data_IF_914532208676
#
_entry.id   IF_914532208676
#
_cell.length_a   1.000
_cell.length_b   1.000
_cell.length_c   1.000
_cell.angle_alpha   90.00
_cell.angle_beta   90.00
_cell.angle_gamma   90.00
#
_symmetry.space_group_name_H-M   'P 1'
#
loop_
_entity.id
_entity.type
_entity.pdbx_description
1 polymer ?
#
# COMPACT_ATOMS: atom_id res chain seq x y z
N UNK A 1 -4.95 -20.95 -3.53
CA UNK A 1 -5.37 -21.18 -1.99
C UNK A 1 -5.83 -19.98 -1.50
N UNK A 2 -6.97 -20.15 -1.53
CA UNK A 2 -8.14 -18.73 -1.48
C UNK A 2 -8.93 -18.05 -0.15
N UNK A 3 -7.80 -16.80 0.04
CA UNK A 3 -8.03 -16.47 1.33
C UNK A 3 -9.00 -15.09 1.74
N UNK A 4 -9.08 -14.60 0.83
CA UNK A 4 -9.33 -12.77 0.86
C UNK A 4 -10.71 -12.84 0.43
N UNK A 5 -11.27 -13.64 0.09
CA UNK A 5 -12.78 -12.91 -0.32
C UNK A 5 -13.71 -12.59 1.02
N UNK A 6 -13.31 -11.25 1.80
CA UNK A 6 -13.69 -10.85 2.67
C UNK A 6 -14.65 -10.67 2.63
N UNK A 7 -16.14 -10.12 2.69
CA UNK A 7 -17.40 -9.31 2.35
C UNK A 7 -17.40 -8.03 3.39
N UNK A 8 -18.07 -7.08 2.95
CA UNK A 8 -18.61 -6.49 3.27
C UNK A 8 -19.41 -6.36 4.35
N UNK A 9 -19.97 -7.62 4.39
CA UNK A 9 -21.24 -8.13 5.62
C UNK A 9 -19.54 -8.75 6.80
N UNK A 10 -18.93 -9.38 6.25
CA UNK A 10 -17.88 -9.95 7.64
C UNK A 10 -17.32 -8.53 8.16
N UNK A 11 -16.66 -7.34 7.26
CA UNK A 11 -16.36 -6.77 7.47
C UNK A 11 -17.29 -6.12 8.90
N UNK A 12 -18.24 -5.69 8.66
CA UNK A 12 -19.65 -4.93 9.39
C UNK A 12 -19.80 -6.00 10.46
N UNK A 13 -19.62 -6.81 10.54
CA UNK A 13 -19.82 -8.06 11.65
C UNK A 13 -18.67 -7.93 12.69
N UNK A 14 -17.43 -7.92 12.32
CA UNK A 14 -16.26 -7.82 12.73
C UNK A 14 -16.18 -6.18 13.56
N UNK A 15 -16.92 -4.64 12.57
CA UNK A 15 -16.77 -3.89 13.45
C UNK A 15 -17.89 -3.75 14.33
N UNK A 16 -19.16 -4.10 14.54
CA UNK A 16 -20.11 -4.64 15.60
C UNK A 16 -19.69 -5.36 16.60
N UNK A 17 -19.05 -6.03 16.34
CA UNK A 17 -18.50 -6.82 17.43
C UNK A 17 -17.26 -6.11 18.80
N UNK A 18 -16.71 -4.80 17.61
CA UNK A 18 -15.89 -4.03 18.31
C UNK A 18 -16.25 -2.90 18.95
N UNK A 19 -17.43 -2.59 18.57
CA UNK A 19 -18.20 -1.29 18.79
C UNK A 19 -19.15 -1.79 20.25
N UNK A 20 -19.99 -2.72 20.26
CA UNK A 20 -20.30 -3.93 21.50
C UNK A 20 -19.54 -4.01 22.27
N UNK A 21 -18.33 -3.56 22.28
CA UNK A 21 -17.31 -4.42 23.38
C UNK A 21 -16.84 -5.91 23.40
N UNK A 22 -17.11 -6.83 22.43
CA UNK A 22 -17.01 -7.74 22.90
C UNK A 22 -15.49 -8.30 22.61
N UNK A 23 -15.34 -9.02 23.96
CA UNK A 23 -14.24 -9.79 24.71
C UNK A 23 -13.14 -10.57 23.19
N UNK A 24 -11.93 -9.57 23.08
CA UNK A 24 -11.11 -10.50 22.10
C UNK A 24 -11.24 -9.29 20.62
N UNK A 25 -12.55 -8.95 20.22
CA UNK A 25 -12.85 -8.30 19.00
C UNK A 25 -11.99 -7.56 18.15
N UNK A 26 -11.18 -6.43 19.18
CA UNK A 26 -10.20 -5.52 18.80
C UNK A 26 -9.23 -6.46 18.15
N UNK A 27 -8.95 -7.39 19.07
CA UNK A 27 -7.51 -8.11 18.87
C UNK A 27 -7.34 -8.94 17.48
N UNK A 28 -8.71 -9.59 17.10
CA UNK A 28 -9.16 -9.82 15.65
C UNK A 28 -8.86 -9.21 14.69
N UNK A 29 -9.44 -7.96 14.98
CA UNK A 29 -9.35 -6.65 13.93
C UNK A 29 -7.90 -6.46 13.74
N UNK A 30 -7.27 -6.27 14.71
CA UNK A 30 -5.66 -6.24 14.49
C UNK A 30 -5.03 -6.99 14.07
N UNK A 31 -5.26 -8.06 14.33
CA UNK A 31 -4.36 -9.41 13.97
C UNK A 31 -4.35 -9.99 12.28
N UNK A 32 -5.84 -8.89 11.56
CA UNK A 32 -6.21 -9.23 10.49
C UNK A 32 -5.55 -8.09 9.64
N UNK A 33 -5.15 -7.09 10.11
CA UNK A 33 -4.75 -6.06 9.42
C UNK A 33 -3.87 -5.23 9.91
N UNK A 34 -3.21 -5.74 10.57
CA UNK A 34 -1.68 -5.60 11.16
C UNK A 34 -0.62 -5.09 9.45
N UNK A 35 -0.63 -6.70 9.07
CA UNK A 35 0.10 -6.87 8.09
C UNK A 35 -0.04 -5.73 6.92
N UNK A 36 -1.44 -5.20 6.54
CA UNK A 36 -1.36 -3.60 5.60
C UNK A 36 -0.89 -2.90 6.56
N UNK A 37 -1.33 -2.42 7.74
CA UNK A 37 -0.90 -1.41 8.09
C UNK A 37 0.77 -1.03 8.08
N UNK A 38 0.95 -2.52 8.52
CA UNK A 38 2.71 -2.37 8.49
C UNK A 38 3.60 -1.90 6.91
N UNK A 39 2.89 -2.56 6.23
CA UNK A 39 2.89 -2.43 4.39
C UNK A 39 2.85 -0.87 3.73
N UNK A 40 1.74 -0.32 4.42
CA UNK A 40 1.39 1.20 3.64
C UNK A 40 2.45 1.75 5.35
N UNK A 41 2.45 2.00 6.20
CA UNK A 41 3.76 2.66 6.82
C UNK A 41 4.94 2.33 6.05
N UNK A 42 5.21 1.02 6.26
CA UNK A 42 7.26 1.14 6.23
C UNK A 42 7.28 1.65 4.85
N UNK A 43 6.37 1.41 3.79
CA UNK A 43 6.65 2.38 2.58
C UNK A 43 7.03 3.25 2.83
N UNK A 44 6.54 4.23 3.43
CA UNK A 44 6.26 5.49 3.93
C UNK A 44 7.42 6.13 4.34
N UNK A 45 8.35 5.58 5.27
CA UNK A 45 8.92 5.87 6.82
C UNK A 45 10.24 5.28 6.30
N UNK A 46 10.36 3.41 6.35
CA UNK A 46 11.53 3.07 5.92
C UNK A 46 12.15 2.80 7.00
N UNK A 47 12.13 3.68 8.34
CA UNK A 47 12.78 3.34 9.53
C UNK A 47 11.41 2.10 10.12
N UNK A 48 12.12 0.72 11.35
CA UNK A 48 11.60 0.06 11.66
C UNK A 48 10.87 0.51 12.88
N UNK A 49 11.35 1.22 13.96
CA UNK A 49 11.14 1.69 15.50
C UNK A 49 9.93 2.33 15.15
N UNK A 50 10.00 3.72 13.83
CA UNK A 50 8.76 4.79 13.54
C UNK A 50 7.77 3.94 13.30
N UNK A 51 7.91 2.84 12.49
CA UNK A 51 7.15 2.29 11.85
C UNK A 51 6.29 1.34 12.98
N UNK A 52 6.79 0.50 13.71
CA UNK A 52 6.13 0.32 14.59
C UNK A 52 5.41 0.94 15.88
N UNK A 53 5.71 2.38 15.79
CA UNK A 53 5.20 3.39 16.59
C UNK A 53 3.61 3.67 15.56
N UNK A 54 4.40 4.38 14.79
CA UNK A 54 3.09 4.62 14.12
C UNK A 54 1.65 3.05 13.44
N UNK A 55 2.12 1.88 13.62
CA UNK A 55 1.21 1.44 13.48
C UNK A 55 0.59 0.85 14.65
N UNK A 56 1.05 1.45 15.97
CA UNK A 56 0.21 1.29 17.28
C UNK A 56 -0.44 2.76 17.21
N UNK A 57 -0.02 3.72 16.70
CA UNK A 57 -1.25 5.05 16.82
C UNK A 57 -1.97 4.96 15.87
N UNK A 58 -1.79 4.16 15.12
CA UNK A 58 -2.81 3.92 13.39
C UNK A 58 -4.28 3.31 14.31
N UNK A 59 -3.79 2.10 15.07
CA UNK A 59 -4.54 1.17 15.55
C UNK A 59 -5.65 1.69 16.95
N UNK A 60 -4.62 2.68 17.76
CA UNK A 60 -5.47 3.54 18.19
C UNK A 60 -6.28 4.30 17.90
N UNK A 61 -6.27 5.42 16.83
CA UNK A 61 -7.16 6.18 15.54
C UNK A 61 -8.17 4.84 14.95
N UNK A 62 -7.83 3.93 14.70
CA UNK A 62 -8.60 2.79 13.89
C UNK A 62 -10.06 2.76 15.38
N UNK A 63 -9.93 2.34 16.90
CA UNK A 63 -10.70 2.16 17.60
C UNK A 63 -11.00 3.36 17.93
N UNK A 64 -10.43 4.11 17.68
CA UNK A 64 -11.35 5.49 18.34
C UNK A 64 -12.35 5.86 17.12
N UNK A 65 -12.28 5.67 15.78
CA UNK A 65 -12.86 6.50 14.89
C UNK A 65 -13.69 5.30 14.36
N UNK A 66 -13.59 3.92 14.58
CA UNK A 66 -14.17 2.65 13.92
C UNK A 66 -15.80 2.88 13.75
N UNK A 67 -16.37 3.97 14.64
CA UNK A 67 -18.13 4.10 14.85
C UNK A 67 -18.33 4.95 13.65
N UNK A 68 -17.30 5.49 13.19
CA UNK A 68 -17.82 6.09 12.00
C UNK A 68 -17.71 5.56 10.56
N UNK A 69 -16.77 4.17 10.59
CA UNK A 69 -17.01 3.65 9.36
C UNK A 69 -18.73 2.69 9.48
N UNK A 70 -18.74 3.40 7.94
CA UNK A 70 -19.91 2.79 7.03
C UNK A 70 -20.45 2.23 6.16
N UNK A 71 -19.11 1.12 5.99
CA UNK A 71 -19.40 -0.02 4.97
C UNK A 71 -19.44 0.76 3.32
N UNK A 72 -19.25 1.55 3.43
CA UNK A 72 -19.12 2.38 2.13
C UNK A 72 -17.92 2.07 0.87
N UNK A 73 -16.71 1.44 1.68
CA UNK A 73 -15.87 0.65 0.76
C UNK A 73 -14.95 -0.41 2.10
N UNK A 74 -14.48 -1.64 1.54
CA UNK A 74 -13.90 -2.22 2.47
C UNK A 74 -13.26 -1.55 3.80
N UNK A 75 -13.51 -2.58 4.90
CA UNK A 75 -12.74 -1.98 6.25
C UNK A 75 -10.94 -1.90 5.88
N UNK A 76 -10.53 -2.65 4.81
CA UNK A 76 -9.26 -2.98 4.49
C UNK A 76 -8.65 -1.48 4.16
N UNK A 77 -9.45 -1.08 3.28
CA UNK A 77 -9.57 0.11 2.71
C UNK A 77 -9.28 1.14 3.30
N UNK A 78 -10.55 1.62 4.13
CA UNK A 78 -10.62 2.32 5.32
C UNK A 78 -9.30 2.53 6.41
N UNK A 79 -9.04 1.15 6.98
CA UNK A 79 -7.76 1.09 7.46
C UNK A 79 -6.56 1.66 7.31
N UNK A 80 -6.58 1.01 5.41
CA UNK A 80 -4.78 1.47 4.74
C UNK A 80 -5.20 3.34 4.60
N UNK A 81 -6.63 3.72 4.65
CA UNK A 81 -6.68 5.37 4.62
C UNK A 81 -6.10 6.14 6.32
N UNK A 82 -6.41 5.49 7.27
CA UNK A 82 -5.93 5.71 8.25
C UNK A 82 -4.23 6.06 8.50
N UNK A 83 -3.93 4.58 7.89
CA UNK A 83 -2.48 3.99 8.60
C UNK A 83 -1.53 5.26 7.17
N UNK A 84 -2.08 5.19 6.24
CA UNK A 84 -1.76 6.42 4.90
C UNK A 84 -1.37 7.86 5.99
N UNK A 85 -2.82 8.69 6.51
CA UNK A 85 -2.66 9.53 7.48
C UNK A 85 -1.95 10.06 8.14
N UNK A 86 -1.99 8.90 9.13
CA UNK A 86 -0.78 8.70 10.21
C UNK A 86 0.74 9.15 9.60
N UNK A 87 1.51 7.97 8.79
CA UNK A 87 2.49 8.13 7.52
C UNK A 87 2.65 9.09 7.43
N UNK A 88 1.40 10.18 6.37
CA UNK A 88 1.85 11.20 5.86
C UNK A 88 1.76 12.55 6.82
N UNK A 89 1.63 12.42 8.08
CA UNK A 89 1.35 13.53 8.93
C UNK A 89 2.99 13.20 9.55
N UNK A 90 3.27 12.33 9.65
CA UNK A 90 4.72 12.07 10.51
C UNK A 90 6.02 12.52 9.52
N UNK A 91 5.17 12.37 8.45
CA UNK A 91 6.80 12.45 7.24
C UNK A 91 6.45 14.35 6.92
N UNK A 92 5.43 14.80 7.10
CA UNK A 92 5.34 16.19 7.42
C UNK A 92 5.95 16.76 8.24
N UNK A 93 5.49 16.20 9.63
CA UNK A 93 6.52 17.14 10.21
C UNK A 93 8.08 16.73 10.55
N UNK A 94 8.42 15.34 10.18
CA UNK A 94 9.94 15.71 9.83
C UNK A 94 10.66 16.55 8.87
N UNK A 95 9.85 16.68 7.87
CA UNK A 95 10.22 17.99 7.06
C UNK A 95 10.46 17.19 5.53
N UNK A 96 10.25 15.56 5.59
CA UNK A 96 10.40 14.46 5.16
C UNK A 96 10.39 14.72 3.44
N UNK A 97 10.13 14.69 1.85
CA UNK A 97 9.46 14.44 1.12
C UNK A 97 8.89 13.38 0.87
N UNK A 98 7.71 13.32 0.57
CA UNK A 98 6.75 12.00 0.10
C UNK A 98 6.77 11.56 -1.64
N UNK A 99 7.14 12.72 -2.10
CA UNK A 99 6.93 12.68 -3.54
C UNK A 99 8.50 13.60 -4.18
N UNK A 100 8.45 13.38 -5.14
CA UNK A 100 9.78 14.79 -6.07
C UNK A 100 8.92 15.60 -6.07
N UNK A 101 9.77 16.86 -5.75
CA UNK A 101 9.21 18.36 -6.61
C UNK A 101 8.92 17.63 -8.12
N UNK A 102 7.91 17.66 -8.21
CA UNK A 102 6.69 17.40 -9.78
C UNK A 102 7.26 18.21 -10.59
N UNK A 103 7.86 17.85 -12.22
CA UNK A 103 7.25 18.67 -12.96
C UNK A 103 6.15 17.89 -13.44
N UNK A 104 4.80 18.33 -12.63
CA UNK A 104 3.60 18.63 -13.38
C UNK A 104 3.45 19.19 -14.70
N UNK A 105 3.90 18.65 -16.16
CA UNK A 105 3.25 18.63 -16.48
C UNK A 105 2.33 17.90 -17.28
N UNK A 106 0.97 18.44 -17.82
CA UNK A 106 0.20 17.48 -18.43
C UNK A 106 0.46 16.77 -19.42
N UNK A 107 0.51 15.39 -19.88
CA UNK A 107 0.30 14.73 -20.89
C UNK A 107 -0.33 12.98 -20.55
N UNK A 108 -1.65 12.70 -20.54
CA UNK A 108 -2.21 11.86 -20.59
C UNK A 108 -1.62 11.19 -22.13
N UNK A 109 -0.37 9.83 -21.67
CA UNK A 109 -0.18 8.92 -22.41
C UNK A 109 -0.80 7.63 -21.95
N UNK A 110 -2.26 7.63 -21.87
CA UNK A 110 -2.22 6.13 -21.57
C UNK A 110 -2.22 5.37 -23.05
N UNK A 111 -1.46 4.76 -22.73
CA UNK A 111 -1.19 3.55 -24.19
C UNK A 111 -1.30 2.38 -23.20
N UNK A 112 -2.27 1.66 -23.42
CA UNK A 112 -3.13 0.36 -23.30
C UNK A 112 -1.61 -0.47 -23.08
N UNK A 113 -0.76 -1.02 -22.08
CA UNK A 113 -0.11 -2.19 -21.80
C UNK A 113 -0.63 -3.67 -21.47
N UNK A 114 -0.86 -4.74 -22.16
CA UNK A 114 -1.28 -5.90 -21.35
C UNK A 114 -0.64 -6.44 -20.14
N UNK A 115 -1.48 -6.45 -18.87
CA UNK A 115 -0.88 -6.88 -17.65
C UNK A 115 -0.77 -8.63 -18.32
N UNK A 116 1.43 -8.94 -18.75
CA UNK A 116 1.32 -10.10 -18.47
C UNK A 116 3.01 -10.06 -18.07
N UNK A 117 3.36 -11.11 -16.57
CA UNK A 117 5.00 -11.24 -16.49
C UNK A 117 4.52 -12.45 -15.71
N UNK A 118 4.26 -13.79 -16.23
CA UNK A 118 4.93 -14.56 -15.77
C UNK A 118 5.90 -15.13 -15.26
N UNK A 119 6.50 -15.14 -14.10
CA UNK A 119 8.26 -15.09 -13.99
C UNK A 119 8.31 -16.89 -12.99
N UNK A 120 8.99 -17.94 -14.36
CA UNK A 120 9.03 -18.96 -13.61
C UNK A 120 10.29 -19.59 -12.88
N UNK A 121 10.93 -20.51 -12.33
CA UNK A 121 11.84 -20.89 -11.57
C UNK A 121 12.90 -20.34 -10.15
N UNK A 122 11.87 -21.59 -9.39
CA UNK A 122 12.85 -21.12 -7.78
C UNK A 122 13.78 -21.04 -7.03
N UNK A 123 14.96 -21.09 -7.97
CA UNK A 123 16.71 -20.79 -7.99
C UNK A 123 17.16 -19.57 -8.28
N UNK A 124 16.44 -19.32 -9.24
CA UNK A 124 16.55 -17.35 -9.72
C UNK A 124 15.73 -16.73 -9.23
N UNK A 125 14.80 -17.42 -8.80
CA UNK A 125 13.53 -16.48 -8.53
C UNK A 125 14.15 -15.76 -6.99
N UNK A 126 14.94 -16.65 -6.21
CA UNK A 126 15.13 -15.84 -5.04
C UNK A 126 16.45 -14.30 -4.42
N UNK A 127 17.37 -14.78 -5.95
CA UNK A 127 18.21 -13.88 -6.47
C UNK A 127 17.27 -12.38 -7.05
N UNK A 128 16.69 -12.93 -7.75
CA UNK A 128 15.72 -11.70 -8.37
C UNK A 128 14.73 -10.83 -7.98
N UNK A 129 13.87 -12.07 -6.75
CA UNK A 129 13.26 -11.64 -5.80
C UNK A 129 13.92 -10.05 -4.84
N UNK A 130 15.21 -10.79 -4.53
CA UNK A 130 16.05 -9.77 -3.74
C UNK A 130 16.56 -8.23 -4.85
N UNK A 131 16.61 -8.59 -6.01
CA UNK A 131 16.98 -7.43 -6.59
C UNK A 131 15.56 -6.61 -7.19
N UNK A 132 14.95 -7.39 -6.76
CA UNK A 132 13.68 -6.75 -7.46
C UNK A 132 13.09 -5.70 -5.99
N UNK A 133 13.06 -6.09 -4.83
CA UNK A 133 13.28 -5.79 -3.61
C UNK A 133 14.07 -4.41 -3.13
N UNK A 134 15.65 -4.49 -3.88
CA UNK A 134 16.32 -3.74 -3.73
C UNK A 134 15.84 -2.21 -4.83
N UNK A 135 15.73 -2.82 -5.40
CA UNK A 135 15.16 -1.88 -6.97
C UNK A 135 13.93 -0.98 -6.24
N UNK A 136 13.16 -1.94 -5.96
CA UNK A 136 11.43 -0.97 -5.08
C UNK A 136 11.79 -0.23 -4.35
N UNK A 137 12.94 -0.59 -3.57
CA UNK A 137 12.77 0.58 -1.95
C UNK A 137 14.05 1.45 -2.77
N UNK A 138 14.64 1.55 -3.72
CA UNK A 138 14.97 2.91 -4.40
C UNK A 138 13.86 3.84 -5.16
N UNK A 139 12.85 3.27 -5.25
CA UNK A 139 11.35 4.25 -5.66
C UNK A 139 11.15 5.19 -4.34
N UNK A 140 10.74 6.26 -5.25
CA UNK A 140 10.18 7.36 -3.98
C UNK A 140 8.72 6.67 -3.45
N UNK A 141 9.19 7.12 -1.93
CA UNK A 141 7.76 6.85 -1.06
C UNK A 141 6.31 6.37 -1.36
N UNK A 142 6.07 7.56 -2.32
CA UNK A 142 4.81 7.99 -3.40
C UNK A 142 4.41 6.44 -4.12
N UNK A 143 5.24 6.45 -5.06
CA UNK A 143 5.50 5.45 -6.12
C UNK A 143 5.70 3.96 -5.25
N UNK A 144 6.37 3.77 -4.39
CA UNK A 144 6.61 2.63 -3.38
C UNK A 144 5.30 2.11 -2.30
N UNK A 145 4.49 3.03 -2.09
CA UNK A 145 3.16 3.09 -1.52
C UNK A 145 2.12 2.85 -2.45
N UNK A 146 2.32 3.29 -3.48
CA UNK A 146 0.71 2.67 -4.64
C UNK A 146 1.34 1.41 -5.31
N UNK A 147 2.94 1.02 -5.41
CA UNK A 147 2.62 0.06 -5.74
C UNK A 147 2.02 -1.16 -5.22
N UNK A 148 2.88 -1.47 -3.96
CA UNK A 148 2.23 -1.96 -2.53
C UNK A 148 0.57 -2.07 -2.61
N UNK A 149 0.02 -0.94 -2.32
CA UNK A 149 -1.38 -0.68 -2.39
C UNK A 149 -2.38 -1.82 -3.50
N UNK A 150 -1.56 -1.32 -4.77
CA UNK A 150 -2.19 -2.27 -6.01
C UNK A 150 -1.69 -3.57 -6.46
N UNK A 151 -0.24 -3.71 -6.08
CA UNK A 151 -0.10 -5.72 -6.09
C UNK A 151 0.24 -6.43 -5.02
N UNK A 152 0.25 -6.05 -3.61
CA UNK A 152 0.18 -6.69 -2.68
C UNK A 152 -0.82 -6.77 -1.91
N UNK A 153 -1.25 -5.51 -1.62
CA UNK A 153 -2.85 -5.17 -0.65
C UNK A 153 -3.89 -5.64 -1.82
N UNK A 154 -3.40 -5.75 -3.13
CA UNK A 154 -4.54 -6.17 -4.05
C UNK A 154 -5.95 -4.81 -4.06
N UNK A 155 -5.81 -3.62 -3.82
CA UNK A 155 -6.66 -2.60 -3.58
C UNK A 155 -7.18 -1.93 -5.20
N UNK A 156 -8.13 -1.82 -5.54
CA UNK A 156 -8.68 -1.65 -6.53
C UNK A 156 -8.68 0.24 -6.53
N UNK A 157 -7.83 0.81 -8.44
CA UNK A 157 -7.36 1.95 -8.02
C UNK A 157 -7.94 3.08 -7.31
N UNK A 158 -9.57 2.57 -7.67
CA UNK A 158 -10.59 3.91 -7.22
C UNK A 158 -10.58 4.07 -5.29
N UNK A 159 -9.86 2.66 -4.79
CA UNK A 159 -9.50 2.65 -3.56
C UNK A 159 -8.60 3.23 -3.21
N UNK A 160 -7.66 3.00 -3.97
CA UNK A 160 -6.48 3.90 -3.55
C UNK A 160 -6.42 4.99 -3.55
N UNK A 161 -7.22 5.86 -4.92
CA UNK A 161 -7.67 7.07 -4.42
C UNK A 161 -8.06 7.58 -3.42
N UNK A 162 -9.50 7.01 -2.73
CA UNK A 162 -9.39 7.23 -1.69
C UNK A 162 -8.69 6.80 -0.42
N UNK A 163 -7.32 6.13 -0.48
CA UNK A 163 -6.54 6.09 0.09
C UNK A 163 -5.90 7.24 0.59
N UNK A 164 -5.58 7.42 -0.81
CA UNK A 164 -4.12 8.14 -1.13
C UNK A 164 -4.39 9.93 -0.69
N UNK A 165 -5.69 10.14 -1.58
CA UNK A 165 -6.55 11.33 -1.96
C UNK A 165 -5.58 11.66 -3.39
N UNK A 166 -5.24 10.82 -4.00
CA UNK A 166 -4.56 11.36 -5.66
C UNK A 166 -5.54 10.97 -6.31
N UNK A 167 -5.55 11.49 -7.65
CA UNK A 167 -6.56 11.22 -9.05
C UNK A 167 -6.09 10.26 -9.42
N UNK A 168 -7.67 9.46 -9.67
CA UNK A 168 -7.05 7.40 -10.26
C UNK A 168 -5.86 7.93 -11.53
N UNK A 169 -5.85 8.47 -12.51
CA UNK A 169 -4.74 9.08 -13.18
C UNK A 169 -3.89 9.43 -12.57
N UNK A 170 -3.39 10.10 -12.13
CA UNK A 170 -1.89 9.93 -11.26
C UNK A 170 -1.52 8.65 -10.49
N UNK A 171 -2.41 7.56 -9.84
CA UNK A 171 -1.93 6.71 -9.92
C UNK A 171 -1.51 5.73 -11.01
N UNK A 172 -2.41 5.31 -11.73
CA UNK A 172 -2.29 4.73 -12.97
C UNK A 172 -0.74 5.03 -13.48
N UNK A 173 -0.67 6.89 -13.54
CA UNK A 173 1.04 7.22 -14.08
C UNK A 173 2.04 6.73 -12.83
N UNK A 174 1.90 6.73 -11.39
CA UNK A 174 2.86 6.22 -10.60
C UNK A 174 3.43 4.67 -10.59
N UNK A 175 2.08 3.79 -11.46
CA UNK A 175 2.27 2.24 -11.26
C UNK A 175 2.79 2.48 -12.35
N UNK A 176 2.73 3.08 -13.81
CA UNK A 176 3.61 3.09 -15.11
C UNK A 176 4.65 3.02 -14.84
N UNK A 177 5.30 4.36 -14.40
CA UNK A 177 6.38 5.07 -14.02
C UNK A 177 6.77 4.06 -13.19
N UNK A 178 6.62 3.42 -12.12
CA UNK A 178 7.27 2.58 -11.09
C UNK A 178 7.33 0.96 -11.69
N UNK A 179 6.77 0.82 -12.79
CA UNK A 179 7.15 -0.68 -13.60
C UNK A 179 8.00 -0.48 -14.68
N UNK A 180 8.28 0.61 -15.09
CA UNK A 180 9.36 1.40 -16.10
C UNK A 180 10.49 1.12 -15.30
N UNK A 181 10.92 1.89 -14.38
CA UNK A 181 11.84 1.70 -13.28
C UNK A 181 12.31 0.88 -12.78
N UNK A 182 11.27 -0.14 -12.25
CA UNK A 182 12.39 -1.77 -11.85
C UNK A 182 12.70 -2.32 -12.75
N UNK A 183 11.54 -2.20 -14.32
CA UNK A 183 11.96 -3.42 -15.09
C UNK A 183 13.63 -2.97 -15.78
N UNK A 184 13.82 -1.04 -15.59
CA UNK A 184 14.92 -1.09 -16.45
C UNK A 184 16.46 -1.38 -15.33
N UNK A 185 16.02 -1.37 -14.11
CA UNK A 185 16.85 -1.82 -12.74
C UNK A 185 17.30 -3.38 -12.94
N UNK A 186 16.20 -4.04 -13.32
CA UNK A 186 16.65 -5.72 -13.29
C UNK A 186 17.10 -5.99 -14.58
N UNK A 187 16.82 -5.49 -15.50
CA UNK A 187 17.25 -5.14 -16.92
C UNK A 187 18.98 -5.40 -16.74
N UNK A 188 19.34 -4.27 -16.26
CA UNK A 188 20.68 -3.55 -15.55
C UNK A 188 21.66 -4.82 -14.71
N UNK A 189 20.38 -5.31 -13.91
CA UNK A 189 20.93 -6.34 -12.98
C UNK A 189 21.37 -7.47 -13.44
N UNK A 190 20.28 -8.11 -14.01
CA UNK A 190 20.36 -9.45 -14.75
C UNK A 190 21.43 -9.35 -15.72
N UNK A 191 22.41 -8.54 -16.72
CA UNK A 191 23.20 -8.38 -17.51
C UNK A 191 22.60 -8.63 -19.01
N UNK A 192 21.18 -8.82 -19.14
CA UNK A 192 20.65 -8.55 -20.49
C UNK A 192 20.56 -6.89 -21.01
N UNK A 193 21.81 -6.74 -21.61
CA UNK A 193 21.61 -5.31 -22.22
C UNK A 193 20.53 -5.77 -23.55
N UNK A 194 19.61 -4.60 -23.70
CA UNK A 194 18.69 -4.58 -24.67
C UNK A 194 18.65 -4.87 -25.85
#
# INVERSE_FOLDING_TARGET
MDADSHTLADDQALVDDVLAGRPGAFERLVTQYQKLCWHVIHRMVRQAEDTQDLCQETFLRVHQYLHQYRSESALKSWIAQVAYSVAKRHLERKRIPIAEPSEVDGSSLLEQAPDDFDIESASIESQSAAHLHAAIECLPPMQRTILTLYHLEELPIGEISVVTGLAEGTIKSHLFRSRKQLRDALSESMGVAA
#
